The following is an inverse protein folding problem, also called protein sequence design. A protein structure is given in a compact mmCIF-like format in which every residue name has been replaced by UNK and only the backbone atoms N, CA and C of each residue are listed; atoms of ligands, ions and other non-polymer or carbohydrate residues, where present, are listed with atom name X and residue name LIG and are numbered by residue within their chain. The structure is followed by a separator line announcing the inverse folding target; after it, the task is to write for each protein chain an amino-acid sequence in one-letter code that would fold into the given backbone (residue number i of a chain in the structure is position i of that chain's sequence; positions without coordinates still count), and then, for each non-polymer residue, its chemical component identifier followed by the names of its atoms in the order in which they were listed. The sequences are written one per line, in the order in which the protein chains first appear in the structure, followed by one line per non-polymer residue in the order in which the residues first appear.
data_IF_060865094509
#
_entry.id   IF_060865094509
#
_cell.length_a   1.000
_cell.length_b   1.000
_cell.length_c   1.000
_cell.angle_alpha   90.00
_cell.angle_beta   90.00
_cell.angle_gamma   90.00
#
_symmetry.space_group_name_H-M   'P 1'
#
loop_
_entity.id
_entity.type
_entity.pdbx_description
1 polymer ?
#
# COMPACT_ATOMS: atom_id res chain seq x y z
N UNK A 1 -11.52 19.66 1.91
CA UNK A 1 -10.69 18.27 2.67
C UNK A 1 -9.15 19.30 3.13
N UNK A 2 -8.52 20.20 2.96
CA UNK A 2 -7.23 20.98 3.45
C UNK A 2 -7.47 21.43 5.08
N UNK A 3 -6.74 21.02 5.70
CA UNK A 3 -7.26 21.43 7.01
C UNK A 3 -5.89 21.81 7.71
N UNK A 4 -4.66 21.79 6.89
CA UNK A 4 -3.59 22.64 7.29
C UNK A 4 -2.32 22.79 6.52
N UNK A 5 -1.76 23.88 6.57
CA UNK A 5 -0.62 24.73 5.24
C UNK A 5 0.75 24.23 5.95
N UNK A 6 1.22 23.29 5.17
CA UNK A 6 2.73 23.35 4.77
C UNK A 6 3.37 24.68 4.82
N UNK A 7 4.01 25.65 5.89
CA UNK A 7 4.54 26.62 5.46
C UNK A 7 6.30 26.73 5.49
N UNK A 8 6.82 25.45 5.84
CA UNK A 8 8.24 25.19 5.76
C UNK A 8 9.00 24.51 4.71
N UNK A 9 9.62 25.09 4.11
CA UNK A 9 10.61 23.77 2.75
C UNK A 9 10.54 22.46 3.55
N UNK A 10 9.83 21.41 3.23
CA UNK A 10 10.45 20.07 3.80
C UNK A 10 11.80 20.10 4.22
N UNK A 11 11.99 19.47 5.60
CA UNK A 11 13.68 18.95 5.88
C UNK A 11 14.64 20.09 5.44
N UNK A 12 13.99 21.42 6.07
CA UNK A 12 15.15 22.55 5.90
C UNK A 12 16.02 22.27 6.82
N UNK A 13 17.65 22.13 6.25
CA UNK A 13 18.12 21.95 7.72
C UNK A 13 18.71 23.35 8.35
N UNK A 14 18.81 24.31 7.35
CA UNK A 14 18.99 25.62 8.29
C UNK A 14 17.76 26.54 8.43
N UNK A 15 17.97 27.30 9.91
CA UNK A 15 16.89 27.78 10.14
C UNK A 15 16.52 28.96 9.55
N UNK A 16 15.52 29.83 8.57
CA UNK A 16 16.03 31.00 7.60
C UNK A 16 14.90 32.04 8.32
N UNK A 17 14.62 32.78 9.32
CA UNK A 17 13.78 33.67 10.30
C UNK A 17 13.04 33.96 9.47
N UNK A 18 13.42 35.34 9.48
CA UNK A 18 13.05 36.20 8.26
C UNK A 18 11.87 35.63 7.22
N UNK A 19 12.52 34.74 6.56
CA UNK A 19 12.03 33.71 5.35
C UNK A 19 10.77 33.09 5.88
N UNK A 20 10.44 32.29 7.11
CA UNK A 20 9.97 31.30 7.31
C UNK A 20 8.64 32.12 8.04
N UNK A 21 9.32 33.34 8.87
CA UNK A 21 8.19 34.05 9.54
C UNK A 21 7.34 34.59 8.76
N UNK A 22 8.04 35.28 7.20
CA UNK A 22 7.21 36.20 6.53
C UNK A 22 6.32 35.00 5.70
N UNK A 23 6.42 33.75 5.16
CA UNK A 23 5.61 32.92 5.10
C UNK A 23 4.75 32.53 5.43
N UNK A 24 4.99 32.38 7.46
CA UNK A 24 3.74 32.14 8.39
C UNK A 24 2.64 33.28 7.67
N UNK A 25 3.25 34.26 8.28
CA UNK A 25 2.46 35.62 8.05
C UNK A 25 1.32 35.90 6.69
N UNK A 26 2.29 35.53 5.67
CA UNK A 26 1.65 35.45 3.91
C UNK A 26 0.31 34.42 4.14
N UNK A 27 0.71 33.16 5.02
CA UNK A 27 0.11 32.21 4.99
C UNK A 27 -1.46 32.37 5.93
N UNK A 28 -1.23 32.97 6.94
CA UNK A 28 -1.95 33.63 7.87
C UNK A 28 -3.17 34.89 7.47
N UNK A 29 -2.62 35.58 7.06
CA UNK A 29 -3.03 36.67 5.89
C UNK A 29 -4.03 36.24 4.33
N UNK A 30 -3.55 35.33 3.92
CA UNK A 30 -4.65 34.43 2.98
C UNK A 30 -5.76 33.69 3.73
N UNK A 31 -5.06 33.01 4.87
CA UNK A 31 -6.29 31.94 5.11
C UNK A 31 -6.01 32.02 6.60
N UNK A 32 -6.60 32.95 7.24
CA UNK A 32 -7.00 32.87 8.75
C UNK A 32 -7.20 31.69 9.44
N UNK A 33 -8.22 30.89 8.72
CA UNK A 33 -8.99 29.95 9.12
C UNK A 33 -8.48 28.71 9.77
N UNK A 34 -7.13 28.34 9.05
CA UNK A 34 -6.50 27.06 8.80
C UNK A 34 -4.94 27.28 9.74
N UNK A 35 -4.82 26.23 10.75
CA UNK A 35 -3.82 25.81 11.23
C UNK A 35 -2.42 25.98 10.38
N UNK A 36 -1.25 26.55 10.35
CA UNK A 36 0.00 25.95 9.70
C UNK A 36 1.28 24.85 10.59
N UNK A 37 1.40 24.18 9.38
CA UNK A 37 2.82 23.18 9.90
C UNK A 37 4.00 22.98 8.94
N UNK A 38 4.95 23.20 10.12
CA UNK A 38 6.32 22.78 9.41
C UNK A 38 6.92 21.46 9.70
N UNK A 39 7.39 20.80 8.59
CA UNK A 39 8.03 19.21 8.87
C UNK A 39 9.73 19.32 8.71
N UNK A 40 9.96 19.37 10.42
CA UNK A 40 11.23 19.60 10.88
C UNK A 40 11.73 18.23 11.04
N UNK A 41 13.84 17.76 10.84
CA UNK A 41 13.92 17.04 11.36
C UNK A 41 14.99 17.06 12.14
N UNK A 42 14.91 18.51 12.67
CA UNK A 42 15.74 18.69 13.31
C UNK A 42 14.76 19.53 15.35
N UNK A 43 14.69 18.81 16.10
CA UNK A 43 13.97 18.69 17.42
C UNK A 43 14.86 20.67 18.07
N UNK A 44 15.76 20.90 17.36
CA UNK A 44 15.97 22.95 18.31
C UNK A 44 15.69 23.17 17.49
N UNK A 45 15.07 24.07 16.07
CA UNK A 45 14.33 24.80 15.63
C UNK A 45 13.20 25.32 16.25
N UNK A 46 13.48 26.33 16.45
CA UNK A 46 12.04 27.35 16.99
C UNK A 46 11.15 26.90 16.06
N UNK A 47 9.65 26.88 17.11
CA UNK A 47 8.08 26.34 16.70
C UNK A 47 7.41 27.97 16.03
N UNK A 48 7.36 28.01 14.84
CA UNK A 48 7.44 29.39 13.93
C UNK A 48 5.55 29.02 13.14
N UNK A 49 5.22 27.90 13.34
CA UNK A 49 3.68 27.17 12.71
C UNK A 49 2.64 26.81 13.97
N UNK A 50 1.89 26.75 13.73
CA UNK A 50 0.34 26.61 14.38
C UNK A 50 0.77 24.94 15.20
N UNK A 51 1.28 23.92 14.63
CA UNK A 51 1.33 22.55 14.52
C UNK A 51 3.03 22.62 14.42
N UNK A 52 3.76 21.51 15.21
CA UNK A 52 4.92 20.91 14.76
C UNK A 52 4.73 19.44 14.21
N UNK A 53 5.37 19.96 12.76
CA UNK A 53 5.68 18.52 12.16
C UNK A 53 6.80 17.98 12.41
N UNK A 54 6.83 17.16 12.72
CA UNK A 54 8.01 16.16 13.07
C UNK A 54 8.60 14.79 11.73
N UNK A 55 9.48 14.60 10.83
CA UNK A 55 10.08 13.89 9.93
C UNK A 55 10.98 12.70 11.26
N UNK A 56 10.11 11.79 11.79
CA UNK A 56 10.69 10.99 13.15
C UNK A 56 10.92 9.89 12.33
N UNK A 57 11.86 9.49 11.96
CA UNK A 57 12.54 8.49 11.20
C UNK A 57 13.61 7.29 12.47
N UNK A 58 13.22 7.84 13.37
CA UNK A 58 13.52 7.08 15.09
C UNK A 58 15.21 6.70 14.76
N UNK A 59 15.82 5.60 15.72
CA UNK A 59 16.81 4.87 15.82
C UNK A 59 16.00 3.40 15.88
N UNK A 60 15.88 2.20 15.23
CA UNK A 60 15.68 1.03 14.68
C UNK A 60 15.41 0.32 15.70
N UNK A 61 13.95 0.38 16.68
CA UNK A 61 13.41 -0.44 17.74
C UNK A 61 13.45 0.08 19.24
N UNK A 62 13.82 1.63 18.72
CA UNK A 62 13.07 2.65 19.79
C UNK A 62 11.81 3.12 19.65
N UNK A 63 10.77 3.50 21.11
CA UNK A 63 9.70 4.02 20.78
C UNK A 63 9.61 5.17 19.93
N UNK A 64 8.89 6.07 19.58
CA UNK A 64 8.63 7.52 19.36
C UNK A 64 9.01 8.30 20.36
N UNK A 65 10.32 8.81 20.28
CA UNK A 65 10.12 10.00 21.64
C UNK A 65 9.65 10.89 21.82
N UNK A 66 9.35 11.41 22.95
CA UNK A 66 7.80 12.19 23.79
C UNK A 66 7.70 13.70 22.73
N UNK A 67 6.29 13.67 22.83
CA UNK A 67 6.34 15.23 21.83
C UNK A 67 6.95 16.03 22.64
N UNK A 68 8.20 17.09 22.31
CA UNK A 68 9.18 18.50 23.02
C UNK A 68 7.76 19.51 22.46
N UNK A 69 6.60 19.44 21.43
CA UNK A 69 6.25 20.89 21.23
C UNK A 69 4.53 20.17 21.18
N UNK A 70 4.09 21.17 21.13
CA UNK A 70 2.06 20.98 20.98
C UNK A 70 2.03 21.93 20.60
N UNK A 71 0.92 21.52 19.42
CA UNK A 71 -0.11 20.44 18.91
C UNK A 71 1.59 19.53 18.15
N UNK A 72 1.81 18.25 18.33
CA UNK A 72 2.62 17.71 17.34
C UNK A 72 2.04 16.66 16.70
N UNK A 73 2.22 16.44 15.54
CA UNK A 73 2.63 16.05 14.45
C UNK A 73 3.38 15.27 13.89
N UNK A 74 3.69 13.76 13.69
CA UNK A 74 4.76 12.94 13.12
C UNK A 74 4.35 13.23 11.76
N UNK A 75 5.01 14.11 10.71
CA UNK A 75 4.87 14.15 9.20
C UNK A 75 5.38 12.98 8.16
N UNK A 76 6.29 12.39 9.21
CA UNK A 76 7.07 11.45 8.32
C UNK A 76 7.42 10.24 9.10
N UNK A 77 7.03 9.07 8.93
CA UNK A 77 7.99 8.03 9.72
C UNK A 77 8.12 6.67 9.20
N UNK A 78 8.96 5.64 9.52
CA UNK A 78 9.12 5.05 9.05
C UNK A 78 10.75 4.75 7.23
N UNK A 79 9.46 5.32 6.07
CA UNK A 79 10.43 4.98 5.38
C UNK A 79 11.76 4.13 4.61
N UNK A 80 12.84 4.43 4.17
CA UNK A 80 13.52 3.49 3.42
C UNK A 80 14.94 3.56 4.57
N UNK A 81 14.21 3.67 6.26
CA UNK A 81 15.62 3.72 6.58
C UNK A 81 15.50 2.20 7.17
N UNK A 82 17.06 1.57 7.76
CA UNK A 82 17.54 0.48 7.74
C UNK A 82 18.05 -0.21 9.09
N UNK A 83 17.52 -1.24 9.62
CA UNK A 83 17.89 -1.49 11.15
C UNK A 83 19.90 -1.24 11.26
N UNK A 84 20.25 -0.66 12.47
CA UNK A 84 21.34 -0.41 12.52
C UNK A 84 21.97 0.99 11.75
N UNK A 85 20.86 1.68 11.19
CA UNK A 85 21.59 2.71 10.45
C UNK A 85 21.70 3.14 8.70
N UNK A 86 21.22 3.93 8.42
CA UNK A 86 21.50 4.53 6.44
C UNK A 86 19.73 4.67 6.04
N UNK A 87 20.06 4.72 5.11
CA UNK A 87 18.02 5.42 4.62
C UNK A 87 18.47 4.59 3.02
N UNK A 88 18.42 3.24 3.17
CA UNK A 88 18.98 2.28 1.73
C UNK A 88 18.23 0.95 1.57
N UNK A 89 17.06 0.82 2.67
CA UNK A 89 15.96 -0.46 3.04
C UNK A 89 14.99 -0.07 2.16
N UNK A 90 14.80 -1.32 0.93
CA UNK A 90 14.08 -1.28 -0.14
C UNK A 90 12.76 -2.58 0.43
N UNK A 91 11.55 -2.07 0.03
CA UNK A 91 10.56 -3.17 0.40
C UNK A 91 10.28 -3.26 -0.91
N UNK A 92 10.38 -3.81 -2.12
CA UNK A 92 10.06 -4.48 -3.19
C UNK A 92 9.20 -5.44 -3.22
N UNK A 93 8.28 -6.05 -4.00
CA UNK A 93 7.38 -6.97 -4.25
C UNK A 93 8.42 -8.01 -3.86
N UNK A 94 9.76 -8.09 -4.53
CA UNK A 94 10.15 -9.26 -5.05
C UNK A 94 11.82 -9.35 -3.77
N UNK A 95 11.43 -8.32 -2.83
CA UNK A 95 12.41 -8.74 -1.60
C UNK A 95 11.86 -9.66 -0.35
N UNK A 96 12.86 -10.03 0.09
CA UNK A 96 12.55 -11.26 1.21
C UNK A 96 11.54 -11.29 2.07
N UNK A 97 10.32 -12.30 2.36
CA UNK A 97 9.39 -12.48 2.86
C UNK A 97 9.31 -11.36 4.36
N UNK A 98 10.75 -11.47 5.22
CA UNK A 98 10.37 -10.77 6.32
C UNK A 98 10.82 -9.58 5.75
N UNK A 99 11.93 -9.22 4.92
CA UNK A 99 11.79 -8.05 4.89
C UNK A 99 10.45 -6.91 4.55
N UNK A 100 9.23 -7.62 3.53
CA UNK A 100 8.02 -7.29 3.15
C UNK A 100 7.01 -7.31 4.82
N UNK A 101 7.43 -8.24 5.71
CA UNK A 101 6.43 -8.46 7.02
C UNK A 101 7.08 -7.19 8.58
N UNK A 102 8.52 -6.82 7.59
CA UNK A 102 9.33 -5.76 8.47
C UNK A 102 8.75 -4.25 8.37
N UNK A 103 8.21 -4.01 6.80
CA UNK A 103 7.23 -2.90 6.96
C UNK A 103 5.90 -2.91 7.15
N UNK A 104 5.54 -3.54 7.34
CA UNK A 104 4.10 -3.66 7.67
C UNK A 104 4.43 -3.57 9.42
N UNK A 105 4.90 -4.16 10.38
CA UNK A 105 5.51 -4.23 11.48
C UNK A 105 5.51 -2.63 12.45
N UNK A 106 7.22 -2.33 11.07
CA UNK A 106 6.74 -1.14 11.58
C UNK A 106 6.40 -0.16 11.26
N UNK A 107 5.42 -0.17 10.59
CA UNK A 107 3.65 0.77 10.26
C UNK A 107 3.02 0.81 11.68
N UNK A 108 2.58 -0.61 11.97
CA UNK A 108 2.20 -0.93 13.05
C UNK A 108 2.87 -0.72 14.38
N UNK A 109 3.97 -0.59 14.25
CA UNK A 109 4.96 -0.39 15.87
C UNK A 109 4.96 1.66 15.46
N UNK A 110 5.14 2.48 14.70
CA UNK A 110 5.03 3.70 15.47
C UNK A 110 3.68 4.41 15.32
N UNK A 111 2.49 3.72 14.58
CA UNK A 111 1.21 4.67 14.69
C UNK A 111 0.28 3.54 16.69
N UNK A 112 1.34 2.38 16.76
CA UNK A 112 0.98 2.39 18.09
C UNK A 112 1.60 3.23 19.01
N UNK A 113 2.69 3.57 19.13
CA UNK A 113 3.29 4.45 19.86
C UNK A 113 2.95 5.42 19.69
N UNK A 114 2.49 6.51 18.61
CA UNK A 114 1.82 7.26 19.10
C UNK A 114 0.52 7.60 19.19
N UNK A 115 -0.17 6.39 19.12
CA UNK A 115 -1.76 6.40 20.16
C UNK A 115 -2.00 6.22 21.13
N UNK A 116 -0.02 5.90 21.99
CA UNK A 116 -0.19 5.81 23.49
C UNK A 116 -0.12 7.16 24.12
N UNK A 117 0.03 8.00 23.40
CA UNK A 117 0.28 9.47 23.85
C UNK A 117 -0.75 10.34 23.32
N UNK A 118 -1.36 11.24 24.06
CA UNK A 118 -2.43 11.86 23.31
C UNK A 118 -1.61 13.33 22.83
N UNK A 119 -0.35 13.80 23.18
CA UNK A 119 0.10 14.80 22.85
C UNK A 119 0.23 14.79 21.60
N UNK A 120 0.29 13.49 20.45
CA UNK A 120 0.58 13.42 19.34
C UNK A 120 -1.13 13.39 18.66
N UNK A 121 -0.72 14.27 17.38
CA UNK A 121 -2.01 15.15 16.75
C UNK A 121 -2.27 13.60 15.84
N UNK A 122 -1.42 12.82 15.86
CA UNK A 122 -1.23 11.95 14.48
C UNK A 122 -0.26 11.24 13.87
N UNK A 123 0.01 10.59 12.82
CA UNK A 123 1.46 10.04 12.09
C UNK A 123 1.20 9.74 10.82
N UNK A 124 1.91 10.50 9.79
CA UNK A 124 1.42 10.58 8.50
C UNK A 124 3.16 9.59 7.94
N UNK A 125 2.71 8.31 7.66
CA UNK A 125 4.55 7.41 7.70
C UNK A 125 4.66 7.85 6.09
N UNK A 126 5.90 7.50 5.93
CA UNK A 126 6.59 7.38 4.46
C UNK A 126 6.05 6.15 3.95
N UNK A 127 5.76 5.62 2.72
CA UNK A 127 4.38 6.71 2.17
C UNK A 127 3.52 5.68 1.76
N UNK A 128 2.64 6.44 1.12
CA UNK A 128 2.06 5.19 0.45
C UNK A 128 1.69 4.73 -0.95
N UNK A 129 2.92 5.60 -1.81
CA UNK A 129 3.00 4.13 -3.11
C UNK A 129 4.74 4.96 -3.59
N UNK A 130 5.49 3.83 -3.73
CA UNK A 130 6.64 3.59 -4.72
C UNK A 130 6.73 4.61 -5.78
N UNK A 131 7.55 5.35 -5.67
CA UNK A 131 8.24 6.49 -6.44
C UNK A 131 9.14 6.77 -7.38
N UNK A 132 9.47 7.11 -8.13
CA UNK A 132 10.73 7.59 -9.19
C UNK A 132 11.51 8.31 -8.09
N UNK A 133 12.65 8.31 -8.15
CA UNK A 133 13.72 9.19 -7.64
C UNK A 133 15.05 9.01 -7.86
N UNK A 134 16.18 9.90 -8.13
CA UNK A 134 17.85 9.48 -8.04
C UNK A 134 18.31 9.23 -6.97
N UNK A 135 17.67 9.56 -5.87
CA UNK A 135 18.31 9.02 -4.34
C UNK A 135 17.78 7.44 -3.55
N UNK A 136 18.91 6.66 -3.07
CA UNK A 136 18.32 5.84 -2.52
C UNK A 136 17.40 4.63 -3.13
N UNK A 137 17.71 4.57 -4.81
CA UNK A 137 16.36 4.28 -5.44
C UNK A 137 17.35 3.03 -6.04
N UNK A 138 16.40 2.00 -6.22
CA UNK A 138 16.57 0.58 -7.06
C UNK A 138 16.17 1.04 -8.28
N UNK A 139 16.80 0.83 -9.41
CA UNK A 139 16.41 1.09 -10.92
C UNK A 139 15.75 2.13 -11.18
N UNK A 140 16.34 3.44 -10.32
CA UNK A 140 15.29 4.66 -10.42
C UNK A 140 14.18 4.80 -9.96
N UNK A 141 13.78 4.32 -9.28
CA UNK A 141 12.55 3.88 -8.10
C UNK A 141 12.94 3.12 -6.41
N UNK A 142 12.22 4.35 -5.87
CA UNK A 142 12.24 4.69 -4.24
C UNK A 142 11.03 3.34 -3.73
N UNK A 143 11.23 2.61 -2.81
CA UNK A 143 10.45 1.65 -2.68
C UNK A 143 9.75 1.44 -1.22
N UNK A 144 10.03 2.84 -0.52
CA UNK A 144 9.19 2.89 1.09
C UNK A 144 7.56 2.85 1.30
N UNK A 145 7.18 2.41 -0.16
CA UNK A 145 5.30 2.59 -0.30
C UNK A 145 4.78 1.57 0.24
N UNK A 146 3.92 1.69 0.53
CA UNK A 146 3.04 0.48 1.85
C UNK A 146 2.19 -0.41 -0.03
N UNK A 147 2.32 0.69 -1.12
CA UNK A 147 1.73 0.23 -2.37
C UNK A 147 3.01 0.20 -3.29
N UNK A 148 3.06 -0.63 -4.23
CA UNK A 148 3.82 0.06 -5.43
C UNK A 148 3.75 0.90 -6.22
N UNK A 149 4.55 0.86 -7.20
CA UNK A 149 4.22 2.38 -8.29
C UNK A 149 3.23 1.96 -8.81
N UNK A 150 2.57 1.31 -9.65
CA UNK A 150 1.19 0.58 -9.60
C UNK A 150 0.23 1.22 -8.66
N UNK A 151 0.32 1.14 -7.62
CA UNK A 151 -0.66 1.40 -6.67
C UNK A 151 -1.33 0.01 -6.29
N UNK A 152 -0.45 -0.76 -6.53
CA UNK A 152 -1.38 -2.21 -5.54
C UNK A 152 -0.13 -2.30 -4.92
N UNK A 153 -1.25 -3.17 -3.75
CA UNK A 153 -1.12 -2.74 -2.33
C UNK A 153 0.02 -4.06 -1.62
N UNK A 154 1.21 -3.74 -1.53
CA UNK A 154 2.31 -4.78 -0.93
C UNK A 154 1.90 -5.04 0.29
N UNK A 155 2.32 -6.17 1.21
CA UNK A 155 2.06 -6.82 2.32
C UNK A 155 2.23 -5.40 3.53
N UNK A 156 3.31 -4.83 3.71
CA UNK A 156 2.59 -3.81 4.19
C UNK A 156 1.69 -2.85 4.28
N UNK A 157 0.86 -2.43 3.28
CA UNK A 157 -0.76 -2.51 3.33
C UNK A 157 -1.19 -3.23 4.07
N UNK A 158 -1.09 -4.33 4.33
CA UNK A 158 -2.22 -4.73 4.92
C UNK A 158 -2.59 -4.45 6.71
N UNK A 159 -1.56 -3.47 7.69
CA UNK A 159 -1.72 -2.90 8.44
C UNK A 159 -2.99 -1.84 8.34
N UNK A 160 -2.90 -1.10 7.46
CA UNK A 160 -3.70 0.52 7.54
C UNK A 160 -5.47 -0.55 7.13
N UNK A 161 -5.15 -1.14 5.84
CA UNK A 161 -6.41 -2.05 5.60
C UNK A 161 -7.05 -2.68 6.44
N UNK A 162 -6.27 -3.05 7.62
CA UNK A 162 -7.04 -3.93 9.07
C UNK A 162 -7.59 -2.45 9.77
N UNK A 163 -7.21 -1.40 9.63
CA UNK A 163 -7.43 -0.07 10.96
C UNK A 163 -8.90 0.38 10.58
N UNK A 164 -9.35 -0.60 9.71
CA UNK A 164 -11.38 0.21 9.46
C UNK A 164 -12.20 -0.94 10.40
N UNK A 165 -13.60 0.14 10.62
CA UNK A 165 -14.62 -0.43 10.98
C UNK A 165 -14.50 -1.93 10.62
N UNK A 166 -14.65 -3.25 10.96
CA UNK A 166 -15.37 -4.14 10.63
C UNK A 166 -16.93 -4.53 10.22
N UNK A 167 -17.73 -3.36 10.75
CA UNK A 167 -18.95 -3.14 10.16
C UNK A 167 -19.22 -2.54 8.31
N UNK A 168 -18.11 -2.11 8.55
CA UNK A 168 -18.01 -1.31 7.37
C UNK A 168 -17.40 -2.82 6.50
N UNK A 169 -16.39 -2.88 6.68
CA UNK A 169 -15.36 -4.08 5.63
C UNK A 169 -14.98 -5.11 6.94
N UNK A 170 -14.69 -6.11 6.97
CA UNK A 170 -14.20 -7.43 7.35
C UNK A 170 -13.02 -7.30 6.35
N UNK A 171 -11.75 -7.33 7.43
CA UNK A 171 -10.11 -7.25 6.73
C UNK A 171 -9.58 -8.35 7.29
N UNK A 172 -9.06 -9.24 6.58
CA UNK A 172 -7.68 -10.30 7.27
C UNK A 172 -6.57 -10.66 5.62
N UNK A 173 -5.84 -9.67 6.33
CA UNK A 173 -4.84 -9.97 5.35
C UNK A 173 -3.41 -10.37 6.19
N UNK A 174 -2.69 -11.28 5.62
CA UNK A 174 -1.66 -11.46 5.68
C UNK A 174 -0.45 -10.23 5.33
N UNK A 175 0.94 -10.31 6.24
CA UNK A 175 2.23 -9.23 6.04
C UNK A 175 2.90 -10.39 5.69
N UNK A 176 2.79 -11.49 4.74
CA UNK A 176 3.57 -12.13 3.99
C UNK A 176 2.95 -12.86 2.62
N UNK A 177 3.81 -13.62 2.06
CA UNK A 177 3.14 -14.64 1.17
C UNK A 177 3.45 -15.95 1.63
N UNK A 178 2.23 -16.96 0.74
CA UNK A 178 2.64 -18.42 1.34
C UNK A 178 3.01 -18.98 0.30
N UNK A 179 4.32 -18.58 0.06
CA UNK A 179 4.89 -19.63 -1.36
C UNK A 179 5.94 -20.45 -1.14
N UNK A 180 6.13 -21.41 -1.64
CA UNK A 180 7.39 -22.14 -1.46
C UNK A 180 8.23 -22.32 -2.99
N UNK A 181 8.24 -21.42 -3.68
CA UNK A 181 9.24 -21.24 -3.86
C UNK A 181 10.63 -21.29 -3.87
N UNK A 182 11.97 -21.30 -5.31
CA UNK A 182 13.16 -21.25 -4.78
C UNK A 182 13.55 -20.01 -4.11
N UNK A 183 13.17 -18.53 -4.24
CA UNK A 183 13.12 -17.78 -3.84
C UNK A 183 11.93 -17.15 -2.34
N UNK A 184 11.64 -18.07 -1.90
CA UNK A 184 10.31 -18.44 -0.79
C UNK A 184 11.63 -19.01 0.00
N UNK A 185 10.91 -18.31 1.44
CA UNK A 185 10.91 -19.37 2.59
C UNK A 185 11.01 -20.87 2.72
N UNK A 186 11.66 -21.98 2.34
CA UNK A 186 11.47 -23.15 2.43
C UNK A 186 10.59 -23.83 4.03
N UNK A 187 10.61 -23.27 4.72
CA UNK A 187 10.18 -23.43 5.99
C UNK A 187 8.70 -22.44 6.55
N UNK A 188 8.60 -21.72 5.25
CA UNK A 188 6.97 -20.50 5.30
C UNK A 188 7.25 -19.53 6.03
N UNK A 189 6.45 -18.71 6.55
CA UNK A 189 6.87 -17.33 6.84
C UNK A 189 7.08 -17.41 8.65
N UNK A 190 7.27 -18.51 8.92
CA UNK A 190 8.01 -18.71 10.22
C UNK A 190 7.04 -18.68 11.40
N UNK A 191 7.66 -18.22 12.88
CA UNK A 191 7.55 -18.47 14.14
C UNK A 191 6.71 -17.08 14.48
N UNK A 192 6.83 -15.98 13.62
CA UNK A 192 6.65 -14.44 13.62
C UNK A 192 5.65 -14.28 12.39
N UNK A 193 4.85 -14.92 12.03
CA UNK A 193 3.74 -14.63 10.58
C UNK A 193 2.73 -13.76 11.10
N UNK A 194 3.22 -12.26 10.90
CA UNK A 194 2.34 -11.00 10.88
C UNK A 194 0.97 -11.68 10.31
N UNK A 195 -0.33 -11.44 11.39
CA UNK A 195 -1.50 -11.46 10.31
C UNK A 195 -2.61 -9.95 10.28
N UNK A 196 -3.06 -8.76 9.57
CA UNK A 196 -3.40 -7.70 9.84
C UNK A 196 -5.31 -8.05 9.72
N UNK A 197 -5.69 -8.33 10.69
CA UNK A 197 -7.22 -8.15 10.69
C UNK A 197 -8.35 -7.37 11.73
N UNK A 198 -9.36 -7.38 11.14
CA UNK A 198 -9.91 -6.19 12.22
C UNK A 198 -11.01 -7.38 13.00
N UNK A 199 -10.97 -8.58 12.90
CA UNK A 199 -11.56 -9.50 13.29
C UNK A 199 -11.17 -10.02 14.92
N UNK A 200 -11.89 -10.57 15.46
CA UNK A 200 -11.79 -10.63 17.48
C UNK A 200 -10.80 -11.99 17.29
N UNK A 201 -10.95 -13.35 16.70
CA UNK A 201 -10.04 -14.42 16.91
C UNK A 201 -9.75 -14.65 15.40
N UNK A 202 -9.25 -15.43 15.38
CA UNK A 202 -8.69 -16.38 13.60
C UNK A 202 -8.14 -17.67 14.03
N UNK A 203 -8.95 -18.66 13.47
CA UNK A 203 -8.60 -19.80 13.64
C UNK A 203 -7.82 -19.80 11.39
N UNK A 204 -7.03 -20.90 12.30
CA UNK A 204 -5.64 -20.98 11.50
C UNK A 204 -5.90 -22.77 10.93
N UNK A 205 -5.51 -22.72 9.42
CA UNK A 205 -5.77 -24.40 8.87
C UNK A 205 -4.47 -24.39 8.25
N UNK A 206 -4.09 -25.48 8.37
CA UNK A 206 -2.63 -26.09 7.35
C UNK A 206 -3.04 -27.63 6.92
N UNK A 207 -3.03 -27.63 5.50
CA UNK A 207 -3.40 -28.76 5.05
C UNK A 207 -5.00 -29.07 5.52
N UNK A 208 -5.61 -28.27 5.83
CA UNK A 208 -7.35 -28.77 6.18
C UNK A 208 -7.03 -28.88 7.43
N UNK A 209 -5.91 -29.15 8.61
CA UNK A 209 -6.01 -29.25 9.71
C UNK A 209 -5.75 -27.99 10.51
N UNK A 210 -6.75 -27.71 12.06
CA UNK A 210 -6.72 -27.12 12.63
C UNK A 210 -5.23 -26.87 12.93
N UNK A 211 -4.87 -25.28 12.74
CA UNK A 211 -2.95 -25.65 13.37
C UNK A 211 -3.16 -24.55 14.67
N UNK A 212 -3.41 -23.62 14.76
CA UNK A 212 -4.11 -22.28 15.82
C UNK A 212 -5.00 -21.66 15.84
N UNK A 213 -5.27 -21.39 16.85
CA UNK A 213 -6.10 -20.37 17.18
C UNK A 213 -5.61 -19.40 17.63
N UNK A 214 -5.70 -18.07 17.36
CA UNK A 214 -5.43 -16.56 17.31
C UNK A 214 -5.95 -15.33 17.97
N UNK A 215 -5.51 -14.57 18.68
CA UNK A 215 -5.86 -12.86 19.10
C UNK A 215 -4.96 -11.97 19.07
N UNK A 216 -6.16 -10.99 19.00
CA UNK A 216 -4.97 -9.61 18.36
C UNK A 216 -4.23 -9.50 19.57
N UNK A 217 -2.60 -9.18 19.24
CA UNK A 217 -1.62 -9.08 20.23
C UNK A 217 -1.30 -7.74 21.02
N UNK A 218 -2.95 -7.64 21.83
CA UNK A 218 -2.27 -6.20 22.78
C UNK A 218 -1.55 -5.89 23.92
N UNK A 219 -1.16 -7.30 23.80
CA UNK A 219 0.27 -6.80 24.80
C UNK A 219 1.38 -6.07 23.75
N UNK A 220 1.98 -6.45 22.83
CA UNK A 220 2.96 -5.50 21.75
C UNK A 220 1.90 -4.46 21.43
N UNK A 221 0.59 -4.29 20.76
CA UNK A 221 0.17 -3.30 20.02
C UNK A 221 -1.17 -2.57 20.71
N UNK A 222 -1.52 -2.31 22.21
CA UNK A 222 -2.35 -2.66 22.63
C UNK A 222 -3.28 -0.75 21.97
N UNK A 223 -2.02 -0.22 21.71
CA UNK A 223 -3.15 1.53 21.52
C UNK A 223 -3.53 1.28 20.17
N UNK A 224 -3.45 0.23 19.03
CA UNK A 224 -4.08 0.42 18.44
C UNK A 224 -5.70 -0.19 18.04
N UNK A 225 -6.56 0.39 17.10
CA UNK A 225 -7.73 0.38 17.25
C UNK A 225 -7.60 -1.14 16.90
N UNK A 226 -7.21 -2.07 15.80
CA UNK A 226 -7.25 -3.15 15.81
C UNK A 226 -6.03 -3.92 15.76
N UNK A 227 -5.14 -4.44 16.69
CA UNK A 227 -3.79 -4.74 16.58
C UNK A 227 -3.54 -5.87 16.19
N UNK A 228 -2.66 -5.95 15.50
CA UNK A 228 -2.36 -7.07 14.40
C UNK A 228 -2.19 -8.77 15.13
N UNK A 229 -1.88 -9.74 14.66
CA UNK A 229 -2.35 -11.33 15.55
C UNK A 229 -0.85 -11.72 14.49
N UNK A 230 0.14 -12.31 15.73
CA UNK A 230 1.18 -12.96 15.30
C UNK A 230 0.59 -14.86 15.53
N UNK A 231 1.06 -15.93 14.59
CA UNK A 231 1.18 -17.16 14.58
C UNK A 231 2.03 -18.00 13.98
N UNK A 232 2.68 -19.01 14.82
CA UNK A 232 3.74 -19.56 14.35
C UNK A 232 3.36 -20.40 13.12
N UNK A 233 4.13 -20.26 12.19
CA UNK A 233 3.53 -20.74 10.61
C UNK A 233 5.00 -21.53 10.30
N UNK A 234 5.71 -21.99 11.19
CA UNK A 234 7.00 -22.69 10.61
C UNK A 234 6.24 -24.50 9.96
N UNK A 235 6.35 -24.69 8.80
CA UNK A 235 5.66 -25.51 8.38
C UNK A 235 7.09 -26.32 7.18
N UNK A 236 6.82 -27.87 6.85
CA UNK A 236 7.83 -28.22 5.65
C UNK A 236 6.81 -27.75 4.51
N UNK A 237 7.52 -26.62 4.27
CA UNK A 237 7.10 -25.97 2.30
C UNK A 237 7.28 -27.32 1.41
N UNK A 238 8.09 -28.00 1.44
CA UNK A 238 7.94 -29.66 0.68
C UNK A 238 6.69 -30.24 0.26
N UNK A 239 6.08 -29.78 1.27
CA UNK A 239 4.45 -30.53 1.30
C UNK A 239 3.78 -30.10 1.08
N UNK A 240 3.92 -28.32 0.61
CA UNK A 240 2.88 -27.63 -0.30
C UNK A 240 1.60 -27.35 -0.11
N UNK A 241 1.16 -27.62 1.57
CA UNK A 241 0.14 -27.61 1.84
C UNK A 241 -0.59 -26.25 1.53
N UNK A 242 -2.02 -26.04 1.81
CA UNK A 242 -2.85 -25.11 1.47
C UNK A 242 -2.83 -24.45 2.98
N UNK A 243 -2.80 -22.99 3.58
CA UNK A 243 -3.19 -22.04 4.64
C UNK A 243 -4.75 -21.58 3.99
N UNK A 244 -5.85 -21.66 5.28
CA UNK A 244 -6.87 -21.46 5.46
C UNK A 244 -6.81 -20.37 6.61
N UNK A 245 -7.37 -19.36 6.46
CA UNK A 245 -7.24 -18.22 7.68
C UNK A 245 -9.14 -17.75 7.73
N UNK A 246 -9.54 -18.20 9.06
CA UNK A 246 -11.16 -17.94 9.57
C UNK A 246 -11.22 -17.15 9.77
N UNK A 247 -11.41 -15.70 9.89
CA UNK A 247 -11.56 -14.35 11.03
C UNK A 247 -13.24 -14.42 11.53
N UNK A 248 -13.32 -14.19 12.99
CA UNK A 248 -14.41 -13.45 13.79
C UNK A 248 -14.62 -13.11 14.68
N UNK A 249 -15.63 -12.35 14.42
CA UNK A 249 -16.59 -12.04 15.57
C UNK A 249 -17.68 -12.29 16.66
N UNK A 250 -17.38 -12.66 17.73
CA UNK A 250 -17.80 -12.76 18.69
C UNK A 250 -17.72 -14.66 18.01
N UNK A 251 -19.00 -15.33 17.35
CA UNK A 251 -18.67 -16.46 17.30
C UNK A 251 -19.15 -16.46 15.94
N UNK A 252 -19.23 -15.69 15.02
CA UNK A 252 -19.76 -15.26 13.64
C UNK A 252 -18.37 -15.00 12.96
N UNK A 253 -18.22 -16.14 11.87
CA UNK A 253 -17.08 -16.02 10.45
C UNK A 253 -17.57 -14.91 9.88
N UNK A 254 -16.52 -14.24 9.98
CA UNK A 254 -16.99 -12.51 9.29
C UNK A 254 -16.64 -12.80 7.76
N UNK A 255 -15.13 -13.32 7.66
CA UNK A 255 -14.21 -13.55 6.81
C UNK A 255 -13.56 -15.19 6.10
N UNK A 256 -13.16 -15.92 5.49
CA UNK A 256 -12.22 -16.64 5.24
C UNK A 256 -11.13 -16.55 3.92
N UNK A 257 -10.24 -16.61 4.20
CA UNK A 257 -9.24 -16.42 3.05
C UNK A 257 -8.29 -17.79 2.77
N UNK A 258 -8.11 -18.13 1.56
CA UNK A 258 -7.44 -19.16 1.48
C UNK A 258 -5.74 -18.98 0.43
N UNK A 259 -5.10 -19.73 0.65
CA UNK A 259 -4.15 -19.15 0.09
C UNK A 259 -3.19 -21.02 -0.37
N UNK A 260 -3.00 -21.24 -1.61
CA UNK A 260 -2.19 -22.57 -2.20
C UNK A 260 -0.80 -22.88 -1.87
N UNK A 261 -0.71 -23.85 -1.35
CA UNK A 261 0.52 -24.08 -1.21
C UNK A 261 1.44 -24.76 -2.64
N UNK A 262 0.54 -25.29 -3.54
CA UNK A 262 0.77 -25.82 -4.80
C UNK A 262 0.58 -24.90 -5.96
N UNK A 263 2.06 -24.72 -7.00
CA UNK A 263 1.93 -23.32 -7.66
C UNK A 263 1.00 -24.01 -9.14
N UNK A 264 0.90 -25.27 -9.26
CA UNK A 264 0.70 -25.87 -10.47
C UNK A 264 -1.09 -25.19 -10.89
N UNK A 265 -1.50 -24.60 -10.30
CA UNK A 265 -3.44 -24.12 -10.23
C UNK A 265 -2.53 -22.59 -10.22
N UNK A 266 -1.84 -22.14 -10.51
CA UNK A 266 -1.11 -20.68 -11.04
C UNK A 266 -1.66 -19.99 -12.42
N UNK A 267 -2.17 -18.79 -12.13
CA UNK A 267 -2.48 -18.16 -12.88
C UNK A 267 -2.48 -16.12 -13.31
N UNK A 268 -2.66 -16.20 -14.99
CA UNK A 268 -2.78 -14.74 -14.77
C UNK A 268 -4.05 -14.01 -14.75
N UNK A 269 -4.00 -13.06 -13.72
CA UNK A 269 -5.15 -12.52 -13.13
C UNK A 269 -5.12 -10.47 -13.87
N UNK A 270 -6.30 -10.63 -14.40
CA UNK A 270 -6.32 -9.31 -15.40
C UNK A 270 -7.49 -8.50 -15.23
N UNK A 271 -7.65 -7.30 -14.15
CA UNK A 271 -8.35 -6.26 -13.69
C UNK A 271 -8.23 -5.11 -13.94
N UNK A 272 -9.14 -4.44 -14.65
CA UNK A 272 -9.44 -3.00 -15.06
C UNK A 272 -10.22 -2.31 -13.79
N UNK A 273 -9.98 -0.98 -13.26
CA UNK A 273 -10.55 -0.34 -12.21
C UNK A 273 -11.90 -0.21 -12.61
N UNK A 274 -11.87 0.07 -13.73
CA UNK A 274 -13.20 1.58 -14.76
C UNK A 274 -13.21 0.01 -15.77
N UNK A 275 -14.31 -0.65 -16.17
CA UNK A 275 -15.49 -1.00 -17.86
C UNK A 275 -15.84 -0.04 -18.32
N UNK A 276 -15.90 1.03 -18.33
CA UNK A 276 -16.74 2.21 -18.99
C UNK A 276 -15.45 3.82 -18.68
N UNK A 277 -15.54 3.71 -19.73
CA UNK A 277 -14.44 5.39 -20.11
C UNK A 277 -15.37 5.92 -21.10
N UNK A 278 -14.60 7.17 -21.16
CA UNK A 278 -15.23 8.34 -21.87
C UNK A 278 -14.31 8.91 -23.05
N UNK A 279 -15.01 8.62 -24.38
CA UNK A 279 -14.28 9.08 -25.18
C UNK A 279 -13.70 10.52 -25.45
N UNK A 280 -13.10 11.10 -24.84
CA UNK A 280 -12.55 12.03 -25.12
C UNK A 280 -11.08 12.58 -25.27
N UNK A 281 -10.79 11.31 -25.61
CA UNK A 281 -9.09 11.19 -26.02
C UNK A 281 -8.20 11.19 -23.98
N UNK A 282 -8.68 11.76 -23.45
CA UNK A 282 -8.24 11.78 -22.41
C UNK A 282 -8.39 10.30 -20.71
N UNK A 283 -9.71 10.09 -20.76
CA UNK A 283 -9.72 9.63 -19.93
C UNK A 283 -9.13 7.95 -19.95
N UNK A 284 -9.10 7.54 -18.80
CA UNK A 284 -8.03 5.79 -18.22
C UNK A 284 -8.50 5.34 -17.45
N UNK A 285 -8.76 4.14 -17.71
CA UNK A 285 -8.28 2.84 -16.50
C UNK A 285 -6.93 2.52 -16.48
N UNK A 286 -6.84 2.10 -15.47
CA UNK A 286 -5.45 1.58 -14.86
C UNK A 286 -5.95 -0.21 -15.06
N UNK A 287 -5.15 -0.81 -15.70
CA UNK A 287 -5.68 -2.52 -16.33
C UNK A 287 -3.98 -3.08 -15.46
N UNK A 288 -4.71 -3.33 -13.79
CA UNK A 288 -3.96 -4.59 -13.58
C UNK A 288 -3.73 -5.99 -14.01
N UNK A 289 -2.54 -6.88 -13.99
CA UNK A 289 -2.22 -7.56 -14.45
C UNK A 289 -1.66 -8.55 -12.95
N UNK A 290 -1.44 -9.46 -12.47
CA UNK A 290 -0.86 -10.39 -11.30
C UNK A 290 -0.98 -11.69 -11.24
N UNK A 291 0.24 -12.73 -10.92
CA UNK A 291 0.58 -13.57 -11.13
C UNK A 291 -0.50 -14.07 -9.96
N UNK A 292 -1.89 -15.16 -10.01
CA UNK A 292 -2.10 -15.39 -8.65
C UNK A 292 -2.20 -17.17 -8.37
N UNK A 293 -2.51 -17.31 -7.30
CA UNK A 293 -2.40 -18.91 -6.98
C UNK A 293 -4.26 -19.13 -7.41
N UNK A 294 -4.82 -20.32 -7.46
CA UNK A 294 -6.06 -20.77 -7.64
C UNK A 294 -7.06 -20.24 -6.89
N UNK A 295 -6.55 -19.37 -5.68
CA UNK A 295 -7.08 -18.86 -4.59
C UNK A 295 -7.45 -17.40 -4.83
N UNK A 296 -6.81 -17.10 -5.70
CA UNK A 296 -6.52 -15.80 -6.35
C UNK A 296 -5.40 -14.99 -5.18
N UNK A 297 -4.70 -15.47 -4.40
CA UNK A 297 -3.54 -14.93 -3.38
C UNK A 297 -2.24 -14.92 -4.60
N UNK A 298 -1.76 -13.23 -4.36
CA UNK A 298 -0.27 -13.25 -5.08
C UNK A 298 0.96 -14.19 -5.11
N UNK A 299 1.37 -14.27 -6.28
CA UNK A 299 2.55 -15.24 -6.30
C UNK A 299 3.86 -14.21 -7.08
N UNK A 300 4.73 -13.91 -5.70
CA UNK A 300 5.65 -12.66 -6.09
C UNK A 300 6.98 -13.02 -7.00
N UNK A 301 7.23 -13.93 -6.74
CA UNK A 301 8.19 -14.63 -7.70
C UNK A 301 8.00 -15.34 -9.28
N UNK A 302 7.48 -15.26 -9.48
CA UNK A 302 6.73 -15.62 -10.81
C UNK A 302 7.86 -14.81 -11.81
N UNK A 303 8.54 -15.45 -12.75
CA UNK A 303 8.97 -14.86 -13.86
C UNK A 303 8.35 -14.86 -14.99
N UNK A 304 9.13 -13.92 -15.76
CA UNK A 304 8.52 -13.49 -17.33
C UNK A 304 7.86 -12.69 -17.72
N UNK A 305 7.14 -12.46 -18.80
CA UNK A 305 6.67 -11.33 -19.32
C UNK A 305 5.25 -11.48 -19.88
N UNK A 306 4.60 -10.47 -19.92
CA UNK A 306 2.89 -10.18 -20.23
C UNK A 306 3.46 -9.43 -21.33
N UNK A 307 2.29 -9.65 -22.36
CA UNK A 307 2.47 -9.37 -23.92
C UNK A 307 0.90 -9.03 -24.03
N UNK A 308 0.34 -7.78 -24.56
CA UNK A 308 -1.09 -7.14 -24.32
C UNK A 308 -1.28 -7.01 -25.76
N UNK A 309 -2.05 -7.18 -26.07
CA UNK A 309 -2.89 -7.22 -27.32
C UNK A 309 -4.29 -6.00 -27.15
N UNK A 310 -4.54 -5.10 -27.98
CA UNK A 310 -5.70 -4.71 -27.77
C UNK A 310 -6.25 -4.40 -29.39
N UNK A 311 -7.64 -4.25 -29.18
CA UNK A 311 -8.75 -4.51 -29.87
C UNK A 311 -9.81 -3.25 -29.79
N UNK A 312 -9.82 -2.19 -30.99
CA UNK A 312 -11.21 -0.98 -30.38
C UNK A 312 -10.59 -0.02 -30.05
N UNK A 313 -11.79 0.72 -29.59
CA UNK A 313 -10.93 2.66 -29.85
C UNK A 313 -10.06 3.13 -28.43
N UNK A 314 -8.83 2.24 -28.65
CA UNK A 314 -8.37 2.84 -27.33
C UNK A 314 -6.74 2.53 -27.32
N UNK A 315 -5.89 3.30 -26.35
CA UNK A 315 -4.19 2.75 -27.22
C UNK A 315 -3.67 2.34 -25.65
N UNK A 316 -2.77 0.89 -25.26
CA UNK A 316 -2.40 1.14 -24.50
C UNK A 316 -1.26 2.13 -23.51
N UNK A 317 -0.97 2.60 -22.54
CA UNK A 317 -0.03 3.69 -21.84
C UNK A 317 0.61 2.51 -21.00
N UNK A 318 2.28 2.58 -21.13
CA UNK A 318 3.18 1.26 -20.44
C UNK A 318 3.75 0.41 -20.87
N UNK A 319 4.35 -0.19 -20.43
CA UNK A 319 5.55 -1.07 -21.39
C UNK A 319 4.55 -2.48 -21.63
N UNK A 320 4.55 -2.28 -23.36
CA UNK A 320 4.53 -4.07 -24.02
C UNK A 320 5.20 -4.35 -24.60
N UNK A 321 5.98 -5.51 -24.61
CA UNK A 321 5.70 -6.54 -23.13
C UNK A 321 6.21 -5.80 -21.62
N UNK A 322 5.52 -6.12 -20.97
CA UNK A 322 5.71 -5.60 -19.52
C UNK A 322 6.49 -6.60 -18.49
N UNK A 323 8.03 -6.78 -18.12
CA UNK A 323 8.05 -7.55 -17.19
C UNK A 323 8.03 -7.50 -16.00
N UNK A 324 6.85 -9.06 -15.64
CA UNK A 324 6.11 -9.32 -14.73
C UNK A 324 7.37 -10.24 -13.61
N UNK A 325 8.28 -10.43 -13.79
CA UNK A 325 9.02 -11.20 -13.16
C UNK A 325 9.77 -9.89 -12.09
N UNK A 326 10.63 -8.85 -13.14
CA UNK A 326 11.38 -7.89 -12.14
C UNK A 326 10.40 -6.85 -11.06
N UNK A 327 8.68 -7.05 -11.78
CA UNK A 327 8.35 -6.31 -10.75
C UNK A 327 7.82 -6.94 -9.57
N UNK A 328 7.84 -8.26 -9.26
CA UNK A 328 7.69 -9.01 -8.24
C UNK A 328 5.81 -9.41 -8.81
N UNK A 329 5.81 -10.27 -9.29
CA UNK A 329 4.92 -11.02 -10.11
C UNK A 329 2.93 -10.56 -10.10
N UNK A 330 3.26 -8.90 -10.01
CA UNK A 330 2.33 -7.71 -10.09
C UNK A 330 2.67 -6.44 -11.24
N UNK A 331 2.16 -5.81 -11.80
CA UNK A 331 2.13 -4.60 -12.75
C UNK A 331 0.69 -4.00 -13.12
N UNK A 332 0.99 -3.01 -13.64
CA UNK A 332 -0.07 -2.67 -14.67
C UNK A 332 0.24 -1.87 -15.63
N UNK A 333 -0.66 -1.70 -16.82
CA UNK A 333 -0.49 -0.55 -17.90
C UNK A 333 -2.09 -0.09 -17.80
N UNK A 334 -2.20 1.36 -18.81
CA UNK A 334 -3.15 2.23 -18.70
C UNK A 334 -3.95 2.24 -20.08
N UNK A 335 -5.21 1.59 -20.36
CA UNK A 335 -5.71 1.59 -21.29
C UNK A 335 -6.37 3.12 -21.66
N UNK A 336 -6.18 3.65 -22.32
CA UNK A 336 -7.05 5.45 -22.88
C UNK A 336 -7.58 5.41 -23.34
N UNK A 337 -8.94 5.95 -23.74
CA UNK A 337 -10.00 5.95 -24.76
C UNK A 337 -9.33 6.94 -25.43
N UNK A 338 -9.70 6.64 -27.23
CA UNK A 338 -9.31 7.31 -28.13
C UNK A 338 -10.45 8.57 -28.19
N UNK A 339 -10.34 9.81 -28.76
CA UNK A 339 -11.07 10.79 -28.19
C UNK A 339 -11.61 10.73 -29.85
N UNK A 340 -13.55 11.22 -29.54
CA UNK A 340 -14.44 11.60 -30.55
C UNK A 340 -14.37 10.01 -30.69
N UNK A 341 -14.34 8.94 -30.25
CA UNK A 341 -14.43 7.40 -30.67
C UNK A 341 -15.59 6.63 -29.62
N UNK A 342 -16.52 5.50 -30.02
CA UNK A 342 -16.83 5.39 -28.75
C UNK A 342 -17.26 3.85 -29.64
N UNK A 343 -17.28 2.98 -28.36
CA UNK A 343 -17.30 1.08 -28.91
C UNK A 343 -16.93 0.77 -27.64
N UNK A 344 -16.42 -0.91 -27.83
CA UNK A 344 -16.00 -1.74 -27.10
C UNK A 344 -13.88 -1.54 -27.29
N UNK A 345 -13.09 -1.45 -26.28
CA UNK A 345 -11.85 -1.85 -26.27
C UNK A 345 -11.41 -3.31 -25.74
N UNK A 346 -11.14 -4.53 -26.64
CA UNK A 346 -10.92 -5.97 -26.19
C UNK A 346 -9.43 -5.77 -25.54
N UNK A 347 -9.22 -5.75 -24.50
CA UNK A 347 -7.79 -6.04 -24.15
C UNK A 347 -7.41 -7.53 -23.63
N UNK A 348 -5.91 -8.44 -23.99
CA UNK A 348 -5.96 -9.66 -23.94
C UNK A 348 -4.46 -9.53 -23.70
N UNK A 349 -4.37 -9.91 -22.43
CA UNK A 349 -2.37 -10.27 -21.71
C UNK A 349 -2.71 -11.90 -21.86
N UNK A 350 -1.48 -12.16 -21.91
CA UNK A 350 -0.23 -13.41 -22.19
C UNK A 350 0.61 -13.66 -21.57
N UNK A 351 0.81 -14.69 -20.97
CA UNK A 351 1.72 -15.21 -20.26
C UNK A 351 2.39 -16.40 -20.49
N UNK A 352 3.64 -16.48 -20.73
CA UNK A 352 3.82 -18.27 -21.25
C UNK A 352 3.73 -18.81 -20.49
N UNK A 353 3.58 -19.07 -18.75
CA UNK A 353 3.59 -20.16 -18.33
C UNK A 353 1.88 -19.94 -17.28
N UNK A 354 1.69 -18.80 -17.37
CA UNK A 354 0.27 -18.10 -16.49
C UNK A 354 -0.87 -18.35 -17.49
N UNK A 355 -1.13 -18.96 -18.80
CA UNK A 355 -2.35 -18.71 -19.86
C UNK A 355 -1.93 -16.96 -20.06
N UNK A 356 -3.36 -16.87 -20.40
CA UNK A 356 -4.10 -15.93 -20.80
C UNK A 356 -5.43 -15.06 -20.17
N UNK A 357 -5.74 -13.57 -19.90
CA UNK A 357 -6.36 -13.20 -19.77
C UNK A 357 -7.29 -11.93 -20.97
N UNK A 358 -8.77 -11.77 -20.32
CA UNK A 358 -8.88 -10.74 -21.54
C UNK A 358 -9.91 -9.69 -20.35
N UNK A 359 -10.01 -8.62 -20.77
CA UNK A 359 -11.39 -7.57 -19.92
C UNK A 359 -11.75 -6.89 -21.61
N UNK A 360 -13.21 -6.52 -21.59
CA UNK A 360 -13.86 -5.43 -22.25
C UNK A 360 -14.11 -4.33 -21.54
N UNK A 361 -13.63 -3.28 -21.90
CA UNK A 361 -13.94 -1.78 -21.48
C UNK A 361 -15.02 -1.14 -22.80
N UNK A 362 -15.86 -0.08 -21.84
CA UNK A 362 -16.42 0.61 -22.93
C UNK A 362 -16.33 1.90 -23.15
N UNK A 363 -16.37 2.79 -24.18
CA UNK A 363 -16.23 3.86 -24.39
C UNK A 363 -17.49 4.62 -24.94
N UNK A 364 -17.82 5.26 -23.94
CA UNK A 364 -18.90 6.59 -24.42
C UNK A 364 -18.75 7.66 -24.72
N UNK A 365 -19.74 8.56 -25.69
CA UNK A 365 -19.22 9.47 -25.73
C UNK A 365 -19.07 10.46 -24.37
N UNK A 366 -18.57 11.84 -25.32
CA UNK A 366 -18.63 12.85 -23.86
C UNK A 366 -19.84 13.03 -23.64
N UNK A 367 -19.44 13.32 -22.08
CA UNK A 367 -21.43 13.94 -22.46
C UNK A 367 -21.51 15.72 -23.33
N UNK A 368 -22.05 16.08 -23.89
CA UNK A 368 -22.09 16.99 -24.25
C UNK A 368 -22.70 18.12 -23.29
N UNK A 369 -21.83 18.90 -23.10
CA UNK A 369 -21.82 20.49 -22.33
C UNK A 369 -22.68 21.41 -23.55
N UNK A 370 -23.51 21.39 -23.82
CA UNK A 370 -24.97 22.67 -24.04
C UNK A 370 -23.66 24.04 -23.70
N UNK A 371 -22.83 24.06 -24.26
CA UNK A 371 -22.77 25.88 -24.45
C UNK A 371 -23.70 26.88 -24.86
N UNK A 372 -24.82 26.09 -24.87
CA UNK A 372 -26.23 27.20 -25.23
C UNK A 372 -26.95 27.50 -24.01
N UNK A 373 -26.69 28.33 -22.94
CA UNK A 373 -27.34 28.81 -21.99
C UNK A 373 -27.77 29.99 -22.62
N UNK A 374 -28.61 29.65 -23.73
CA UNK A 374 -29.64 30.78 -23.82
C UNK A 374 -31.21 30.32 -23.01
N UNK A 375 -31.11 31.90 -22.25
CA UNK A 375 -32.40 32.31 -21.60
C UNK A 375 -33.19 32.16 -22.71
N UNK A 376 -34.61 31.02 -22.49
CA UNK A 376 -35.78 31.28 -22.97
C UNK A 376 -36.96 31.12 -22.17
N UNK A 377 -37.66 32.50 -21.73
CA UNK A 377 -39.20 32.32 -20.74
C UNK A 377 -38.72 33.53 -19.99
#
# INVERSE_FOLDING_TARGET
SVVLWGVRINEAHADYPAFFDEVHRLAKGLDPTRQTVGAYNHREHPQRTDVWGENDYGRWGEPLGPPHRSPYLISEAVGQKRPGGGFDQFYRRSDPGPTQQLQAERHAAVHNAAAADPRYAGVIAWCAFDYNSPHNAHAGVKTPGVCDLFRIPKPGASFYRSQCNPATRAVLEPAFYWDFGPESPPDGPGAGAMICANCERIEVYVGGVHHATARPNRARFGHLPYPPFFVDLTVDGAARLDLRLDGFIGDRLVISRAFAGDPTGDRLDLHADDVALVGDGRDMTRLVCRAVDRHGAPRPFVGGVVTFALDGPGTIVGDNPFDLGSAGGAGAVWIRAAGGRVGTVRVRAEHPALGAATVAIDVRPPAVTDEQGGVAG
#
